data_IF_522391569337
#
_entry.id   IF_522391569337
#
_cell.length_a   1.000
_cell.length_b   1.000
_cell.length_c   1.000
_cell.angle_alpha   90.00
_cell.angle_beta   90.00
_cell.angle_gamma   90.00
#
_symmetry.space_group_name_H-M   'P 1'
#
loop_
_entity.id
_entity.type
_entity.pdbx_description
1 polymer ?
#
# COMPACT_ATOMS: atom_id res chain seq x y z
N UNK A 1 2.62 -11.14 -16.70
CA UNK A 1 3.05 -10.71 -17.64
C UNK A 1 2.64 -8.95 -17.53
N UNK A 2 1.89 -8.25 -17.74
CA UNK A 2 1.95 -6.66 -16.95
C UNK A 2 2.95 -6.44 -16.04
N UNK A 3 3.04 -7.15 -14.66
CA UNK A 3 3.82 -6.87 -13.65
C UNK A 3 5.16 -6.45 -13.64
N UNK A 4 6.11 -7.06 -15.04
CA UNK A 4 7.17 -6.96 -15.35
C UNK A 4 7.61 -5.76 -15.77
N UNK A 5 6.95 -5.45 -16.57
CA UNK A 5 7.01 -4.17 -17.00
C UNK A 5 6.53 -2.48 -16.44
N UNK A 6 5.86 -2.92 -15.39
CA UNK A 6 5.90 -1.94 -13.97
C UNK A 6 7.01 -2.25 -13.11
N UNK A 7 7.66 -3.12 -12.83
CA UNK A 7 8.41 -3.24 -12.01
C UNK A 7 10.07 -2.25 -13.14
N UNK A 8 10.00 -2.79 -14.23
CA UNK A 8 11.07 -2.29 -15.15
C UNK A 8 10.86 -0.31 -15.41
N UNK A 9 10.02 0.13 -15.20
CA UNK A 9 8.93 1.66 -15.38
C UNK A 9 9.51 2.29 -14.12
N UNK A 10 9.18 1.63 -12.32
CA UNK A 10 9.43 1.99 -11.39
C UNK A 10 10.92 1.99 -11.28
N UNK A 11 11.90 0.90 -11.50
CA UNK A 11 12.98 1.25 -11.51
C UNK A 11 13.69 2.35 -12.02
N UNK A 12 13.13 2.49 -13.24
CA UNK A 12 13.68 3.49 -14.15
C UNK A 12 13.35 4.84 -13.96
N UNK A 13 12.12 5.01 -13.23
CA UNK A 13 11.76 6.14 -12.91
C UNK A 13 12.39 6.31 -11.36
N UNK A 14 13.18 5.84 -10.99
CA UNK A 14 13.82 5.81 -9.48
C UNK A 14 15.66 5.94 -9.47
N UNK A 15 15.88 5.13 -11.24
CA UNK A 15 17.11 5.60 -11.40
C UNK A 15 17.42 7.20 -11.86
N UNK A 16 16.29 7.85 -13.07
CA UNK A 16 16.61 8.50 -13.40
C UNK A 16 16.44 9.99 -12.38
N UNK A 17 15.15 9.75 -11.23
CA UNK A 17 15.07 10.48 -10.09
C UNK A 17 16.63 10.68 -9.19
N UNK A 18 17.49 9.91 -9.20
CA UNK A 18 18.63 9.54 -8.29
C UNK A 18 19.69 10.34 -8.96
N UNK A 19 19.69 10.59 -10.28
CA UNK A 19 20.78 11.21 -10.92
C UNK A 19 20.02 12.42 -11.13
N UNK A 20 18.50 13.13 -11.08
CA UNK A 20 18.52 14.57 -10.50
C UNK A 20 17.91 14.85 -9.61
N UNK A 21 19.05 14.45 -8.50
CA UNK A 21 18.86 15.01 -6.97
C UNK A 21 19.48 16.19 -6.84
N UNK A 22 18.45 17.57 -7.43
CA UNK A 22 19.04 18.53 -6.66
C UNK A 22 18.00 18.91 -5.87
N UNK A 23 18.01 19.01 -4.43
CA UNK A 23 17.56 19.77 -3.44
C UNK A 23 16.20 19.63 -3.39
N UNK A 24 15.20 18.75 -3.20
CA UNK A 24 13.65 19.75 -3.17
C UNK A 24 13.08 18.15 -2.19
N UNK A 25 12.36 19.11 -1.38
CA UNK A 25 10.99 18.95 -0.68
C UNK A 25 10.58 17.55 -0.42
N UNK A 26 9.93 17.48 1.30
CA UNK A 26 9.45 16.73 2.02
C UNK A 26 8.44 15.59 0.74
N UNK A 27 7.90 16.15 -0.18
CA UNK A 27 6.90 15.72 -0.62
C UNK A 27 7.52 14.51 -1.87
N UNK A 28 8.80 14.60 -2.20
CA UNK A 28 9.60 13.91 -3.13
C UNK A 28 10.12 12.57 -2.59
N UNK A 29 9.83 12.71 -0.97
CA UNK A 29 10.16 11.54 -0.43
C UNK A 29 9.12 10.46 0.11
N UNK A 30 7.79 11.09 -0.26
CA UNK A 30 6.48 10.14 0.09
C UNK A 30 6.32 9.62 -1.33
N UNK A 31 6.34 10.62 -2.98
CA UNK A 31 6.10 9.92 -3.94
C UNK A 31 7.61 8.36 -4.17
N UNK A 32 9.10 9.04 -3.41
CA UNK A 32 10.09 7.70 -3.77
C UNK A 32 9.18 6.62 -2.63
N UNK A 33 8.66 6.81 -1.22
CA UNK A 33 7.92 5.56 -1.06
C UNK A 33 6.89 5.12 -1.45
N UNK A 34 5.82 5.54 -2.71
CA UNK A 34 4.84 5.02 -3.03
C UNK A 34 5.78 4.48 -4.02
N UNK A 35 6.77 4.82 -4.76
CA UNK A 35 7.33 3.95 -6.01
C UNK A 35 7.87 2.73 -5.72
N UNK A 36 8.76 2.47 -4.20
CA UNK A 36 9.72 1.58 -3.82
C UNK A 36 8.01 1.16 -3.54
N UNK A 37 7.55 0.98 -2.68
CA UNK A 37 5.94 -0.18 -2.05
C UNK A 37 5.46 -0.83 -3.62
N UNK A 38 5.24 0.50 -4.31
CA UNK A 38 4.91 -0.26 -5.99
C UNK A 38 5.59 -1.27 -6.32
N UNK A 39 7.16 -1.00 -6.53
CA UNK A 39 7.82 -1.83 -7.15
C UNK A 39 8.23 -3.55 -6.14
N UNK A 40 8.05 -3.20 -4.66
CA UNK A 40 8.33 -4.30 -3.82
C UNK A 40 6.75 -4.95 -4.26
N UNK A 41 5.50 -4.37 -4.32
CA UNK A 41 4.36 -4.94 -4.25
C UNK A 41 4.23 -5.74 -6.18
N UNK A 42 4.98 -5.56 -7.18
CA UNK A 42 4.86 -5.95 -8.68
C UNK A 42 5.94 -6.62 -8.14
N UNK A 43 7.21 -6.44 -8.03
CA UNK A 43 8.28 -7.99 -7.92
C UNK A 43 7.91 -9.62 -6.61
N UNK A 44 6.92 -8.67 -5.82
CA UNK A 44 6.34 -10.18 -4.56
C UNK A 44 5.27 -10.94 -5.91
N UNK A 45 4.38 -9.71 -6.42
CA UNK A 45 3.56 -10.55 -7.51
C UNK A 45 3.91 -11.34 -8.70
N UNK A 46 4.92 -10.79 -9.05
CA UNK A 46 5.50 -11.64 -10.34
C UNK A 46 6.10 -13.05 -9.45
N UNK A 47 6.53 -13.11 -7.92
CA UNK A 47 6.95 -14.25 -7.66
C UNK A 47 6.34 -15.17 -7.32
N UNK A 48 5.28 -14.08 -6.65
CA UNK A 48 3.89 -15.42 -6.21
C UNK A 48 3.42 -16.16 -7.62
N UNK A 49 3.29 -15.36 -8.66
CA UNK A 49 2.85 -15.92 -9.81
C UNK A 49 3.53 -17.11 -10.76
N UNK A 50 4.96 -16.77 -10.00
CA UNK A 50 6.30 -17.82 -10.94
C UNK A 50 6.09 -19.08 -9.87
N UNK A 51 5.90 -19.08 -8.35
CA UNK A 51 5.71 -20.27 -7.86
C UNK A 51 4.31 -20.77 -7.35
N UNK A 52 3.19 -19.81 -7.86
CA UNK A 52 2.33 -20.95 -7.58
C UNK A 52 2.09 -21.70 -8.31
N UNK A 53 1.29 -22.58 -8.01
CA UNK A 53 1.15 -24.38 -8.72
C UNK A 53 2.29 -25.23 -8.99
N UNK A 54 3.78 -24.62 -8.50
CA UNK A 54 4.78 -25.44 -8.73
C UNK A 54 4.85 -26.40 -7.19
N UNK A 55 5.42 -27.15 -6.98
CA UNK A 55 5.83 -28.25 -6.02
C UNK A 55 7.22 -28.34 -6.06
N UNK A 56 7.61 -27.47 -5.17
CA UNK A 56 9.12 -27.54 -4.69
C UNK A 56 9.97 -27.38 -3.38
N UNK A 57 10.63 -27.36 -2.41
CA UNK A 57 11.05 -27.42 -1.26
C UNK A 57 11.13 -25.77 -0.84
N UNK A 58 9.80 -25.40 -0.31
CA UNK A 58 9.86 -24.64 0.71
C UNK A 58 8.52 -23.43 -0.24
N UNK A 59 7.80 -24.46 -1.61
CA UNK A 59 7.15 -23.53 -2.53
C UNK A 59 6.06 -22.66 -2.00
N UNK A 60 5.66 -23.39 -0.99
CA UNK A 60 4.94 -22.79 0.03
C UNK A 60 4.88 -21.87 0.93
N UNK A 61 6.24 -21.81 1.38
CA UNK A 61 6.39 -20.44 2.43
C UNK A 61 6.65 -19.53 1.20
N UNK A 62 7.30 -19.53 0.53
CA UNK A 62 7.71 -18.48 -0.32
C UNK A 62 6.23 -17.95 -0.85
N UNK A 63 5.21 -18.76 -1.03
CA UNK A 63 3.80 -18.38 -1.99
C UNK A 63 2.87 -17.59 -1.05
N UNK A 64 2.93 -17.73 0.60
CA UNK A 64 2.70 -17.24 1.64
C UNK A 64 3.44 -15.64 2.09
N UNK A 65 4.92 -15.85 1.54
CA UNK A 65 5.60 -14.42 1.84
C UNK A 65 4.83 -14.01 0.65
N UNK A 66 5.52 -13.64 -0.51
CA UNK A 66 4.62 -13.44 -1.50
C UNK A 66 3.27 -12.23 -1.44
N UNK A 67 2.52 -12.89 -1.31
CA UNK A 67 1.26 -13.03 -1.14
C UNK A 67 0.83 -11.51 0.02
N UNK A 68 1.62 -12.07 1.22
CA UNK A 68 1.67 -11.45 2.20
C UNK A 68 2.28 -10.34 1.85
N UNK A 69 3.34 -9.97 1.19
CA UNK A 69 4.27 -8.79 0.91
C UNK A 69 3.02 -7.67 -0.25
N UNK A 70 2.46 -8.53 -1.29
CA UNK A 70 1.68 -7.60 -2.01
C UNK A 70 0.47 -7.53 -1.21
N UNK A 71 -0.36 -8.08 -0.69
CA UNK A 71 -1.11 -7.50 0.12
C UNK A 71 -0.99 -6.38 1.00
N UNK A 72 0.10 -6.51 1.90
CA UNK A 72 0.38 -5.13 2.70
C UNK A 72 1.50 -4.09 1.53
N UNK A 73 1.63 -4.57 0.34
CA UNK A 73 1.87 -3.05 -0.31
C UNK A 73 0.85 -2.64 -1.08
N UNK A 74 0.02 -3.24 -1.17
CA UNK A 74 -1.15 -2.38 -1.61
C UNK A 74 -1.97 -1.24 -0.74
N UNK A 75 -2.50 -1.95 0.73
CA UNK A 75 -2.78 -1.29 1.84
C UNK A 75 -1.41 0.09 1.81
N UNK A 76 -0.70 -0.34 1.97
CA UNK A 76 0.68 1.20 1.97
C UNK A 76 0.69 1.69 1.12
N UNK A 77 0.35 1.57 -0.14
CA UNK A 77 0.11 2.21 -1.04
C UNK A 77 -1.09 3.19 -0.91
N UNK A 78 -2.34 2.87 -0.52
CA UNK A 78 -3.28 3.44 -0.28
C UNK A 78 -2.92 4.39 0.34
N UNK A 79 -2.27 4.07 1.85
CA UNK A 79 -2.07 5.12 2.88
C UNK A 79 -0.64 6.26 2.12
N UNK A 80 0.18 5.75 1.72
CA UNK A 80 1.15 6.94 1.17
C UNK A 80 0.14 7.87 0.06
N UNK A 81 -0.54 7.29 -0.42
CA UNK A 81 -1.44 8.40 -0.99
C UNK A 81 -1.77 9.34 -0.72
N UNK A 82 -2.72 8.74 0.41
CA UNK A 82 -3.56 9.98 0.35
C UNK A 82 -2.80 10.66 2.00
N UNK A 83 -1.82 10.39 2.36
CA UNK A 83 -0.74 11.32 2.70
C UNK A 83 0.31 12.36 1.69
N UNK A 84 0.17 11.47 0.71
CA UNK A 84 0.85 12.33 -0.24
C UNK A 84 0.42 13.30 -1.08
N UNK A 85 -1.93 13.33 -1.15
CA UNK A 85 -2.10 14.29 -1.15
C UNK A 85 -2.41 15.41 -0.57
N UNK A 86 -2.66 14.92 1.07
CA UNK A 86 -3.03 15.81 1.94
C UNK A 86 -1.74 17.21 1.86
N UNK A 87 -0.30 16.26 1.64
CA UNK A 87 0.96 17.36 1.19
C UNK A 87 0.52 18.22 0.43
N UNK A 88 0.20 17.92 -0.58
CA UNK A 88 0.13 18.40 -2.44
C UNK A 88 -0.86 19.55 -1.92
N UNK A 89 -2.13 19.35 -1.22
CA UNK A 89 -2.86 20.54 -0.85
C UNK A 89 -2.92 21.61 -0.53
N UNK A 90 -2.29 21.10 1.03
CA UNK A 90 -2.58 22.11 1.83
C UNK A 90 -0.75 22.65 2.68
N UNK A 91 -0.03 21.73 2.09
CA UNK A 91 1.61 21.71 1.96
C UNK A 91 1.99 22.57 3.56
N UNK A 92 1.13 21.77 4.29
CA UNK A 92 1.81 21.79 5.66
C UNK A 92 1.87 20.35 6.60
N UNK A 93 3.05 20.14 6.57
CA UNK A 93 3.60 18.84 6.79
C UNK A 93 3.25 18.82 8.50
N UNK A 94 3.38 19.59 9.57
CA UNK A 94 2.63 19.21 10.76
C UNK A 94 1.29 18.62 10.76
N UNK A 95 0.09 19.18 9.99
CA UNK A 95 -1.22 18.78 9.94
C UNK A 95 -1.11 17.15 9.32
N UNK A 96 -0.08 17.05 7.91
CA UNK A 96 -0.08 15.85 7.34
C UNK A 96 0.11 14.73 8.16
N UNK A 97 1.27 14.76 9.26
CA UNK A 97 1.62 13.85 10.16
C UNK A 97 0.45 14.01 11.48
N UNK A 98 -0.02 14.58 11.95
CA UNK A 98 -1.35 14.18 12.65
C UNK A 98 -2.37 13.33 12.29
N UNK A 99 -2.75 13.93 10.94
CA UNK A 99 -3.94 12.66 9.77
C UNK A 99 -3.14 11.99 9.76
N UNK A 100 -1.54 11.56 9.53
CA UNK A 100 -0.72 10.47 9.37
C UNK A 100 -1.16 9.55 10.54
N UNK A 101 -1.55 9.90 11.62
CA UNK A 101 -1.66 9.05 12.69
C UNK A 101 -2.73 8.50 12.62
N UNK A 102 -4.09 9.27 12.61
CA UNK A 102 -5.44 8.22 12.49
C UNK A 102 -5.30 7.45 11.02
N UNK A 103 -4.86 7.36 9.99
CA UNK A 103 -4.64 6.55 8.68
C UNK A 103 -3.53 5.77 9.23
N UNK A 104 -3.01 5.38 10.10
CA UNK A 104 -1.95 4.42 10.28
C UNK A 104 -2.56 3.15 11.31
N UNK A 105 -3.71 3.75 11.85
CA UNK A 105 -4.50 2.74 12.81
C UNK A 105 -5.23 1.41 11.85
N UNK A 106 -5.56 1.64 10.58
CA UNK A 106 -6.17 0.65 9.89
C UNK A 106 -5.62 0.34 9.40
N UNK A 107 -3.99 0.62 8.75
CA UNK A 107 -2.78 0.10 8.37
C UNK A 107 -2.38 -1.02 9.13
N UNK A 108 -1.89 -0.73 10.57
CA UNK A 108 -1.82 -1.71 11.34
C UNK A 108 -2.74 -2.94 11.89
N UNK A 109 -4.14 -2.63 11.79
CA UNK A 109 -4.82 -3.58 11.83
C UNK A 109 -4.59 -4.67 10.56
N UNK A 110 -4.50 -3.92 9.40
CA UNK A 110 -4.60 -5.05 8.25
C UNK A 110 -3.36 -5.96 8.08
N UNK A 111 -2.16 -5.08 8.32
CA UNK A 111 -1.12 -5.80 8.40
C UNK A 111 -0.84 -6.60 9.80
N UNK A 112 -1.58 -6.32 10.67
CA UNK A 112 -1.60 -7.70 11.43
C UNK A 112 -2.44 -9.12 11.04
N UNK A 113 -3.39 -8.42 10.83
CA UNK A 113 -4.42 -9.58 9.85
C UNK A 113 -3.84 -10.43 8.53
N UNK A 114 -2.85 -9.55 7.90
CA UNK A 114 -2.08 -10.42 7.16
C UNK A 114 -0.64 -11.41 7.84
N UNK A 115 -0.27 -10.10 9.25
CA UNK A 115 0.76 -11.43 9.39
C UNK A 115 0.10 -12.77 10.38
N UNK A 116 -0.95 -12.26 10.68
CA UNK A 116 -1.78 -13.52 11.21
C UNK A 116 -2.23 -14.39 10.12
N UNK A 117 -2.34 -14.37 8.87
CA UNK A 117 -2.42 -15.03 8.13
C UNK A 117 -1.04 -16.22 7.35
N UNK A 118 -0.26 -15.47 7.72
CA UNK A 118 1.29 -16.18 7.44
C UNK A 118 1.62 -17.33 8.36
N UNK A 119 1.18 -17.23 9.16
CA UNK A 119 0.42 -18.65 10.49
C UNK A 119 -0.38 -19.82 9.76
N UNK A 120 -0.66 -19.51 8.48
CA UNK A 120 -1.82 -20.84 8.04
C UNK A 120 -3.25 -20.49 8.22
N UNK A 121 -3.47 -19.63 9.14
CA UNK A 121 -5.15 -19.43 9.47
C UNK A 121 -6.08 -19.40 7.94
N UNK A 122 -5.71 -19.08 6.76
CA UNK A 122 -6.52 -18.89 5.83
C UNK A 122 -7.19 -17.66 5.73
N UNK A 123 -7.46 -16.61 6.68
CA UNK A 123 -7.61 -15.45 7.06
C UNK A 123 -8.03 -14.83 5.79
N UNK A 124 -7.33 -14.38 5.42
CA UNK A 124 -7.14 -13.42 3.69
C UNK A 124 -7.37 -13.92 2.63
N UNK A 125 -5.72 -15.26 2.44
CA UNK A 125 -6.26 -16.30 1.74
C UNK A 125 -5.13 -17.28 2.23
N UNK A 126 -5.39 -18.50 1.31
CA UNK A 126 -5.45 -20.29 1.82
C UNK A 126 -4.31 -20.87 0.73
N UNK A 127 -3.65 -21.09 0.75
CA UNK A 127 -2.61 -21.84 0.03
C UNK A 127 -2.57 -23.39 -0.18
N UNK A 128 -3.48 -24.31 -0.76
CA UNK A 128 -3.38 -25.43 -1.23
C UNK A 128 -2.38 -26.33 -0.68
N UNK A 129 -2.36 -27.94 -0.43
CA UNK A 129 -0.97 -28.60 0.07
C UNK A 129 -0.56 -28.37 -1.93
N UNK A 130 -1.62 -28.35 -3.12
CA UNK A 130 -0.63 -28.00 -4.40
C UNK A 130 -0.20 -26.97 -4.52
N UNK A 131 -0.21 -25.96 -3.60
CA UNK A 131 0.70 -24.49 -4.09
C UNK A 131 0.24 -23.87 -4.90
N UNK A 132 -1.46 -24.26 -4.66
CA UNK A 132 -2.29 -22.98 -5.41
C UNK A 132 -2.89 -22.05 -4.64
N UNK A 133 -2.61 -20.92 -4.94
CA UNK A 133 -3.46 -19.54 -3.80
C UNK A 133 -4.54 -20.12 -4.45
N UNK A 134 -5.75 -19.49 -3.21
CA UNK A 134 -7.02 -19.40 -3.20
C UNK A 134 -7.36 -18.22 -2.01
N UNK A 135 -8.51 -17.46 -2.77
CA UNK A 135 -8.47 -16.46 -2.21
C UNK A 135 -9.84 -16.62 -0.87
N UNK A 136 -10.06 -16.11 0.05
CA UNK A 136 -10.90 -16.29 1.15
C UNK A 136 -11.44 -15.11 1.19
N UNK A 137 -12.61 -14.97 1.86
CA UNK A 137 -13.68 -14.34 2.39
C UNK A 137 -13.10 -13.03 2.70
N UNK A 138 -12.05 -13.25 3.43
CA UNK A 138 -11.17 -12.06 4.18
C UNK A 138 -10.38 -11.15 3.20
N UNK A 139 -10.13 -11.19 2.45
CA UNK A 139 -10.03 -10.56 1.03
C UNK A 139 -10.94 -9.23 0.91
N UNK A 140 -12.46 -9.27 1.35
CA UNK A 140 -13.39 -8.16 1.60
C UNK A 140 -13.22 -7.40 2.85
N UNK A 141 -12.38 -7.45 3.61
CA UNK A 141 -12.03 -6.98 5.06
C UNK A 141 -11.12 -5.80 4.19
N UNK A 142 -10.29 -6.25 3.57
CA UNK A 142 -9.33 -5.48 2.97
C UNK A 142 -9.70 -4.27 1.48
N UNK A 143 -10.66 -4.66 1.38
CA UNK A 143 -11.87 -3.99 0.05
C UNK A 143 -12.43 -2.71 1.16
N UNK A 144 -13.14 -3.75 2.18
CA UNK A 144 -14.00 -2.41 2.79
C UNK A 144 -13.52 -1.10 3.73
N UNK A 145 -12.12 -1.92 4.07
CA UNK A 145 -11.18 -1.00 4.74
C UNK A 145 -10.53 0.03 4.04
N UNK A 146 -10.57 -0.49 2.68
CA UNK A 146 -10.19 0.56 1.37
C UNK A 146 -10.77 1.70 1.33
N UNK A 147 -12.22 1.14 1.17
CA UNK A 147 -13.11 2.27 1.08
C UNK A 147 -13.80 2.75 1.99
N UNK A 148 -13.58 2.77 3.55
CA UNK A 148 -13.61 3.67 4.95
C UNK A 148 -12.01 4.75 5.07
N UNK A 149 -11.00 3.67 4.50
CA UNK A 149 -10.26 5.01 4.07
C UNK A 149 -10.29 6.34 3.11
N UNK A 150 -10.73 5.87 1.88
CA UNK A 150 -10.80 6.95 1.52
C UNK A 150 -12.11 7.95 1.63
N UNK A 151 -13.41 7.21 2.63
CA UNK A 151 -14.00 7.87 3.30
C UNK A 151 -14.14 8.95 4.12
N UNK A 152 -12.80 8.39 4.76
CA UNK A 152 -12.23 8.89 6.25
C UNK A 152 -11.91 10.15 6.05
N UNK A 153 -10.84 10.27 4.34
CA UNK A 153 -9.81 10.94 3.60
C UNK A 153 -10.66 12.33 3.31
N UNK A 154 -11.54 11.79 2.51
CA UNK A 154 -12.85 12.50 1.83
C UNK A 154 -13.22 13.57 2.92
N UNK A 155 -14.35 12.79 3.91
CA UNK A 155 -15.02 13.48 5.21
C UNK A 155 -13.95 14.65 5.69
N UNK A 156 -12.93 14.08 6.38
CA UNK A 156 -11.43 14.60 6.74
C UNK A 156 -11.03 15.94 6.07
N UNK A 157 -11.50 15.87 4.66
CA UNK A 157 -10.71 16.66 3.90
C UNK A 157 -11.95 18.04 3.58
N UNK A 158 -13.28 17.66 3.31
CA UNK A 158 -14.67 18.37 3.32
C UNK A 158 -14.98 18.80 4.10
N UNK A 159 -14.84 18.21 5.42
CA UNK A 159 -14.67 19.05 6.83
C UNK A 159 -14.18 20.01 6.98
N UNK A 160 -12.90 19.51 6.65
CA UNK A 160 -11.62 21.14 7.45
C UNK A 160 -11.49 22.19 6.33
N UNK A 161 -12.05 22.20 4.78
CA UNK A 161 -11.69 22.64 3.76
C UNK A 161 -13.20 23.72 4.16
N UNK A 162 -14.08 22.91 4.75
CA UNK A 162 -15.74 23.65 5.00
C UNK A 162 -15.46 24.52 6.12
N UNK A 163 -14.51 24.40 6.81
CA UNK A 163 -14.04 25.27 8.15
C UNK A 163 -13.27 26.42 7.89
N UNK A 164 -12.23 25.81 7.10
CA UNK A 164 -11.24 26.99 6.39
C UNK A 164 -11.63 27.98 5.70
N UNK A 165 -13.04 27.53 4.94
CA UNK A 165 -13.71 28.97 4.14
C UNK A 165 -14.81 30.06 4.90
N UNK A 166 -15.19 29.43 6.62
CA UNK A 166 -15.40 29.85 7.12
C UNK A 166 -14.75 31.03 7.87
N UNK A 167 -13.91 30.86 8.27
CA UNK A 167 -12.52 31.70 8.68
C UNK A 167 -11.85 32.71 7.98
N UNK A 168 -12.16 33.07 7.06
CA UNK A 168 -11.70 33.56 5.70
C UNK A 168 -13.24 34.70 5.53
N UNK A 169 -14.53 34.48 6.03
CA UNK A 169 -15.22 35.33 6.01
C UNK A 169 -15.87 35.80 7.31
N UNK A 170 -15.62 35.85 8.60
CA UNK A 170 -15.73 36.32 9.56
C UNK A 170 -14.66 37.18 9.84
#
# INVERSE_FOLDING_TARGET
MANGLTVLMMWFLLFCRRKNRESLHVGDKIYDGIAIVNLVGALSETIAFLVDGKQFTGSRQINYISNSICFIGTVSMGMLWCMYVELRIYRNYKRMVQKAGVEIFPWLVEVIIVLCNLFGTGIMFKISGENVYQRTAGVWVGYISLVIYFACHIFCLQYLSGVSFQKTRG
#
